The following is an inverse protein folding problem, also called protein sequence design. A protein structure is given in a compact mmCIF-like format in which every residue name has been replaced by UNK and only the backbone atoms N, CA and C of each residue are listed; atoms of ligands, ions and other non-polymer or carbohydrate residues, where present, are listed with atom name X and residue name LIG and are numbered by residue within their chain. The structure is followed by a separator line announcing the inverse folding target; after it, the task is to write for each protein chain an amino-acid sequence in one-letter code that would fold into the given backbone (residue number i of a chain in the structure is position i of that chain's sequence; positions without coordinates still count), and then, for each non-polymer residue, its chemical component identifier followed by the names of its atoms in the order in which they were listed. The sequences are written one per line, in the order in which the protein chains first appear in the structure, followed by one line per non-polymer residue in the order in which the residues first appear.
data_IF_197691938302
#
_entry.id   IF_197691938302
#
_cell.length_a   1.000
_cell.length_b   1.000
_cell.length_c   1.000
_cell.angle_alpha   90.00
_cell.angle_beta   90.00
_cell.angle_gamma   90.00
#
_symmetry.space_group_name_H-M   'P 1'
#
loop_
_entity.id
_entity.type
_entity.pdbx_description
1 polymer ?
#
# COMPACT_ATOMS: atom_id res chain seq x y z
N UNK A 1 -33.56 6.44 41.12
CA UNK A 1 -33.55 6.24 39.79
C UNK A 1 -33.23 7.18 38.49
N UNK A 2 -32.38 8.34 39.29
CA UNK A 2 -32.32 9.30 38.04
C UNK A 2 -30.60 9.75 37.66
N UNK A 3 -30.35 9.83 38.72
CA UNK A 3 -29.22 10.29 38.75
C UNK A 3 -27.65 9.24 37.67
N UNK A 4 -28.39 8.45 37.88
CA UNK A 4 -27.62 6.88 37.05
C UNK A 4 -27.68 7.51 35.60
N UNK A 5 -28.81 7.53 35.57
CA UNK A 5 -29.38 7.49 33.78
C UNK A 5 -28.48 9.22 33.19
N UNK A 6 -28.53 10.45 33.91
CA UNK A 6 -27.82 11.31 33.74
C UNK A 6 -26.23 10.94 33.28
N UNK A 7 -25.49 10.51 34.59
CA UNK A 7 -24.27 10.06 33.92
C UNK A 7 -24.06 9.54 32.85
N UNK A 8 -25.12 8.00 32.33
CA UNK A 8 -24.88 7.38 31.52
C UNK A 8 -25.16 8.24 30.03
N UNK A 9 -26.16 9.06 30.00
CA UNK A 9 -26.35 10.04 28.94
C UNK A 9 -25.05 10.86 28.91
N UNK A 10 -24.28 11.18 29.65
CA UNK A 10 -23.31 12.15 30.08
C UNK A 10 -22.16 11.57 29.03
N UNK A 11 -22.14 10.38 29.74
CA UNK A 11 -20.99 9.95 29.10
C UNK A 11 -21.46 9.46 27.78
N UNK A 12 -22.63 8.78 27.32
CA UNK A 12 -22.43 8.59 25.91
C UNK A 12 -22.49 9.71 25.28
N UNK A 13 -23.01 10.74 25.47
CA UNK A 13 -22.76 12.20 24.53
C UNK A 13 -21.68 12.45 24.41
N UNK A 14 -20.67 12.22 25.40
CA UNK A 14 -19.19 11.87 25.63
C UNK A 14 -18.93 11.03 24.52
N UNK A 15 -18.43 9.95 24.44
CA UNK A 15 -18.87 8.66 23.55
C UNK A 15 -18.48 9.20 22.55
N UNK A 16 -19.97 9.67 22.21
CA UNK A 16 -20.62 9.68 20.55
C UNK A 16 -19.88 11.35 20.08
N UNK A 17 -19.61 12.67 21.15
CA UNK A 17 -18.22 13.25 20.46
C UNK A 17 -17.00 13.14 20.40
N UNK A 18 -16.38 12.00 20.46
CA UNK A 18 -15.75 10.65 20.34
C UNK A 18 -16.05 10.75 18.72
N UNK A 19 -16.40 11.73 18.17
CA UNK A 19 -16.89 11.39 16.57
C UNK A 19 -15.18 10.94 15.78
N UNK A 20 -15.34 9.88 14.83
CA UNK A 20 -14.09 9.07 14.66
C UNK A 20 -14.16 10.07 13.73
N UNK A 21 -12.85 10.97 13.87
CA UNK A 21 -11.76 11.45 12.60
C UNK A 21 -11.22 10.84 11.57
N UNK A 22 -12.44 9.79 11.22
CA UNK A 22 -12.32 8.92 10.20
C UNK A 22 -12.76 9.24 8.51
N UNK A 23 -12.72 10.34 8.71
CA UNK A 23 -13.55 11.46 7.16
C UNK A 23 -12.33 11.64 6.59
N UNK A 24 -11.92 11.25 5.07
CA UNK A 24 -11.02 12.14 4.49
C UNK A 24 -11.74 13.62 4.61
N UNK A 25 -10.68 13.91 4.60
CA UNK A 25 -10.71 15.81 4.41
C UNK A 25 -11.65 16.32 3.44
N UNK A 26 -12.47 17.24 3.86
CA UNK A 26 -12.96 17.34 1.97
C UNK A 26 -12.27 17.99 1.20
N UNK A 27 -11.24 18.81 1.25
CA UNK A 27 -9.97 19.48 0.46
C UNK A 27 -9.40 17.82 -0.22
N UNK A 28 -8.77 16.77 0.93
CA UNK A 28 -8.49 15.77 0.03
C UNK A 28 -9.72 14.95 -1.10
N UNK A 29 -10.49 14.91 -0.43
CA UNK A 29 -11.63 13.97 -1.35
C UNK A 29 -11.76 15.26 -2.49
N UNK A 30 -12.06 16.44 -2.55
CA UNK A 30 -11.76 17.39 -3.39
C UNK A 30 -11.05 17.03 -4.83
N UNK A 31 -9.78 16.79 -4.15
CA UNK A 31 -8.48 16.66 -4.58
C UNK A 31 -8.47 15.29 -6.02
N UNK A 32 -8.78 14.07 -4.96
CA UNK A 32 -9.03 12.86 -5.19
C UNK A 32 -9.99 12.87 -6.68
N UNK A 33 -11.16 13.21 -6.14
CA UNK A 33 -11.77 13.70 -7.20
C UNK A 33 -11.54 13.85 -8.96
N UNK A 34 -10.88 15.36 -8.48
CA UNK A 34 -10.30 15.64 -9.51
C UNK A 34 -9.02 14.60 -10.44
N UNK A 35 -8.04 14.01 -9.87
CA UNK A 35 -7.15 13.18 -10.02
C UNK A 35 -8.44 12.16 -10.90
N UNK A 36 -8.99 11.63 -10.28
CA UNK A 36 -10.30 10.51 -10.97
C UNK A 36 -10.36 10.60 -12.74
N UNK A 37 -11.31 11.85 -12.56
CA UNK A 37 -11.12 12.79 -13.34
C UNK A 37 -10.35 12.19 -14.91
N UNK A 38 -9.18 13.04 -14.16
CA UNK A 38 -8.24 12.77 -15.07
C UNK A 38 -7.13 11.17 -15.22
N UNK A 39 -7.84 10.31 -14.51
CA UNK A 39 -7.25 9.24 -14.92
C UNK A 39 -7.64 8.44 -16.19
N UNK A 40 -7.66 7.25 -15.97
CA UNK A 40 -6.94 6.21 -15.16
C UNK A 40 -5.40 6.32 -14.99
N UNK A 41 -4.72 5.47 -14.01
CA UNK A 41 -3.29 5.42 -13.62
C UNK A 41 -3.00 4.28 -13.40
N UNK A 42 -1.19 4.24 -13.72
CA UNK A 42 -1.14 2.82 -13.35
C UNK A 42 -0.15 3.05 -12.18
N UNK A 43 -0.82 2.27 -11.36
CA UNK A 43 0.00 2.53 -9.54
C UNK A 43 1.77 2.38 -9.29
N UNK A 44 2.00 2.90 -9.01
CA UNK A 44 4.00 2.48 -8.54
C UNK A 44 3.64 2.40 -7.14
N UNK A 45 4.28 1.49 -6.58
CA UNK A 45 4.27 1.08 -5.40
C UNK A 45 5.25 0.98 -4.72
N UNK A 46 6.28 1.54 -3.97
CA UNK A 46 7.55 1.89 -4.21
C UNK A 46 8.26 1.47 -2.37
N UNK A 47 8.88 0.70 -1.99
CA UNK A 47 9.54 0.23 -0.67
C UNK A 47 9.68 1.72 0.34
N UNK A 48 10.78 2.18 -0.81
CA UNK A 48 11.78 3.17 0.17
C UNK A 48 12.34 4.20 -0.69
N UNK A 49 12.83 4.90 0.25
CA UNK A 49 13.44 6.35 -0.57
C UNK A 49 14.55 6.09 -1.55
N UNK A 50 15.39 5.32 -1.24
CA UNK A 50 16.79 4.54 -1.78
C UNK A 50 16.18 3.93 -3.67
N UNK A 51 14.96 3.41 -3.35
CA UNK A 51 14.30 3.28 -4.90
C UNK A 51 13.76 4.08 -5.19
N UNK A 52 12.62 5.22 -4.63
CA UNK A 52 12.20 6.26 -5.56
C UNK A 52 13.05 7.16 -5.99
N UNK A 53 14.06 7.95 -4.90
CA UNK A 53 14.45 8.74 -5.69
C UNK A 53 15.41 8.59 -7.24
N UNK A 54 15.89 7.73 -7.35
CA UNK A 54 16.34 7.46 -8.78
C UNK A 54 15.75 7.32 -9.78
N UNK A 55 14.39 7.24 -9.50
CA UNK A 55 12.91 6.64 -10.04
C UNK A 55 12.56 8.81 -10.73
N UNK A 56 12.57 9.22 -9.11
CA UNK A 56 11.98 10.63 -9.26
C UNK A 56 13.19 11.61 -9.95
N UNK A 57 14.56 11.42 -9.88
CA UNK A 57 15.74 11.76 -10.66
C UNK A 57 15.78 11.52 -12.19
N UNK A 58 15.30 10.22 -12.73
CA UNK A 58 15.02 10.01 -13.91
C UNK A 58 14.55 10.62 -15.09
N UNK A 59 15.00 10.85 -16.28
CA UNK A 59 14.53 11.86 -17.41
C UNK A 59 13.34 11.18 -18.07
N UNK A 60 13.28 9.83 -17.13
CA UNK A 60 12.02 9.09 -18.53
C UNK A 60 11.24 9.20 -17.61
N UNK A 61 10.94 9.59 -16.07
CA UNK A 61 9.72 10.20 -14.89
C UNK A 61 9.35 11.94 -15.31
N UNK A 62 8.31 12.44 -15.80
CA UNK A 62 7.71 13.42 -16.08
C UNK A 62 7.19 14.16 -15.11
N UNK A 63 7.34 14.90 -14.30
CA UNK A 63 6.78 14.56 -12.76
C UNK A 63 5.47 15.75 -12.77
N UNK A 64 4.53 15.74 -12.30
CA UNK A 64 3.42 16.69 -12.07
C UNK A 64 3.67 17.53 -10.89
N UNK A 65 3.29 18.70 -10.60
CA UNK A 65 3.16 19.60 -9.74
C UNK A 65 1.87 19.17 -8.57
N UNK A 66 1.55 18.26 -8.85
CA UNK A 66 -0.12 17.81 -8.27
C UNK A 66 0.74 16.48 -7.50
N UNK A 67 0.16 16.72 -6.16
CA UNK A 67 0.68 15.72 -5.13
C UNK A 67 -0.78 15.62 -4.23
N UNK A 68 -0.92 14.39 -3.32
CA UNK A 68 -1.90 14.32 -2.35
C UNK A 68 -1.20 13.41 -1.50
N UNK A 69 -1.22 13.94 0.07
CA UNK A 69 -0.69 13.57 1.12
C UNK A 69 -1.45 12.84 2.29
N UNK A 70 -1.75 11.73 2.41
CA UNK A 70 -3.19 10.96 3.15
C UNK A 70 -2.22 9.61 3.48
N UNK A 71 -3.04 9.62 5.05
CA UNK A 71 -2.42 8.74 5.99
C UNK A 71 -1.22 8.27 5.98
N UNK A 72 -0.77 9.69 6.16
CA UNK A 72 1.23 9.83 5.71
C UNK A 72 2.03 8.96 5.15
N UNK A 73 1.09 8.81 3.38
CA UNK A 73 1.54 8.74 2.44
C UNK A 73 1.37 10.13 1.32
N UNK A 74 2.55 9.94 0.49
CA UNK A 74 2.55 11.04 -0.72
C UNK A 74 2.20 10.29 -2.41
N UNK A 75 1.02 10.53 -2.83
CA UNK A 75 1.02 10.33 -3.75
C UNK A 75 1.41 11.39 -4.97
N UNK A 76 2.34 10.72 -5.70
CA UNK A 76 3.03 11.94 -6.92
C UNK A 76 2.43 11.86 -8.24
N UNK A 77 1.94 12.40 -8.92
CA UNK A 77 1.64 12.36 -10.32
C UNK A 77 2.37 12.34 -11.37
N UNK A 78 2.61 11.98 -12.87
CA UNK A 78 3.24 12.43 -13.21
C UNK A 78 2.83 11.18 -14.35
N UNK A 79 3.94 11.04 -15.61
CA UNK A 79 3.87 10.62 -16.37
C UNK A 79 5.51 9.45 -16.79
N UNK A 80 5.34 8.30 -17.50
CA UNK A 80 6.59 7.58 -17.56
C UNK A 80 6.16 7.01 -19.07
N UNK A 81 6.87 6.87 -20.17
CA UNK A 81 6.46 6.62 -21.25
C UNK A 81 5.26 6.99 -21.64
N UNK A 82 4.77 8.34 -21.66
CA UNK A 82 3.58 8.21 -21.81
C UNK A 82 2.55 7.84 -21.23
N UNK A 83 2.48 7.42 -20.09
CA UNK A 83 1.84 6.42 -19.36
C UNK A 83 1.97 7.36 -17.92
N UNK A 84 0.27 7.62 -18.09
CA UNK A 84 -0.57 8.67 -16.51
C UNK A 84 0.19 7.53 -14.96
N UNK A 85 0.63 8.33 -14.72
CA UNK A 85 1.29 7.22 -12.88
C UNK A 85 1.25 7.93 -11.66
N UNK A 86 0.92 6.88 -10.89
CA UNK A 86 0.89 7.78 -9.49
C UNK A 86 1.82 6.64 -8.68
N UNK A 87 3.09 7.49 -7.91
CA UNK A 87 4.32 6.99 -7.39
C UNK A 87 3.82 7.07 -6.06
N UNK A 88 3.83 6.02 -5.18
CA UNK A 88 3.58 6.55 -3.79
C UNK A 88 4.88 5.01 -2.69
N UNK A 89 5.21 5.73 -2.09
CA UNK A 89 6.04 4.91 -0.56
C UNK A 89 5.19 4.45 0.04
N UNK A 90 5.69 3.16 0.20
CA UNK A 90 4.71 2.13 0.98
C UNK A 90 5.60 2.09 2.59
N UNK A 91 6.92 2.44 2.89
CA UNK A 91 7.67 2.12 3.75
C UNK A 91 7.51 0.36 4.07
N UNK A 92 8.50 -0.08 4.62
CA UNK A 92 9.12 -1.29 5.04
C UNK A 92 7.98 -1.83 5.59
N UNK A 93 7.74 -3.90 5.06
CA UNK A 93 7.05 -4.02 5.59
C UNK A 93 5.67 -4.51 4.80
N UNK A 94 5.18 -5.69 4.57
CA UNK A 94 4.12 -6.58 3.81
C UNK A 94 2.75 -5.87 4.09
N UNK A 95 2.65 -5.78 6.20
CA UNK A 95 1.25 -4.31 6.38
C UNK A 95 1.35 -3.72 5.50
N UNK A 96 2.61 -2.25 5.26
CA UNK A 96 2.44 -1.04 4.83
C UNK A 96 2.36 -1.18 3.50
N UNK A 97 3.02 -2.13 2.75
CA UNK A 97 2.79 -2.29 1.15
C UNK A 97 1.13 -2.42 0.87
N UNK A 98 1.14 -3.88 1.69
CA UNK A 98 -0.76 -4.12 1.62
C UNK A 98 -1.68 -2.80 1.66
N UNK A 99 -1.66 -2.11 2.84
CA UNK A 99 -2.58 -0.55 3.31
C UNK A 99 -2.22 0.20 2.35
N UNK A 100 -0.86 0.58 1.73
CA UNK A 100 -0.91 1.38 0.77
C UNK A 100 -1.03 1.20 -0.35
N UNK A 101 -1.24 -0.41 -1.00
CA UNK A 101 -1.88 -0.40 -2.11
C UNK A 101 -3.46 -0.51 -2.21
N UNK A 102 -3.94 -0.96 -1.22
CA UNK A 102 -5.76 -0.77 -0.65
C UNK A 102 -5.64 0.75 -1.19
N UNK A 103 -4.76 1.82 -0.25
CA UNK A 103 -5.32 3.29 -0.16
C UNK A 103 -5.32 3.42 -1.85
N UNK A 104 -4.35 3.40 -2.55
CA UNK A 104 -4.35 3.39 -4.20
C UNK A 104 -5.65 3.32 -4.71
N UNK A 105 -5.67 1.94 -4.64
CA UNK A 105 -6.67 1.30 -5.64
C UNK A 105 -8.25 2.01 -5.00
N UNK A 106 -8.38 2.44 -3.30
CA UNK A 106 -10.02 2.73 -3.14
C UNK A 106 -9.54 4.26 -3.16
N UNK A 107 -8.84 4.74 -3.50
CA UNK A 107 -8.78 6.14 -3.70
C UNK A 107 -8.51 6.47 -5.09
N UNK A 108 -8.35 6.56 -5.75
CA UNK A 108 -7.89 6.12 -7.14
C UNK A 108 -8.34 5.51 -8.27
N UNK A 109 -8.29 6.30 -9.43
CA UNK A 109 -8.88 5.20 -10.49
C UNK A 109 -7.68 4.08 -11.26
N UNK A 110 -7.17 3.05 -11.02
CA UNK A 110 -5.99 2.51 -11.35
C UNK A 110 -6.62 1.61 -12.33
N UNK A 111 -5.59 1.06 -13.14
CA UNK A 111 -5.62 -0.09 -14.45
C UNK A 111 -4.96 -1.20 -14.10
N UNK A 112 -3.83 -0.62 -13.17
CA UNK A 112 -2.86 -1.86 -12.88
C UNK A 112 -1.91 -1.14 -11.54
N UNK A 113 -1.13 -2.31 -11.10
CA UNK A 113 -0.25 -2.01 -9.93
C UNK A 113 1.11 -2.41 -10.46
N UNK A 114 2.33 -1.32 -10.32
CA UNK A 114 3.35 -2.27 -10.11
C UNK A 114 4.07 -1.87 -9.12
N UNK A 115 4.87 -3.09 -8.67
CA UNK A 115 5.78 -3.05 -7.58
C UNK A 115 7.14 -2.94 -7.95
N UNK A 116 8.22 -2.50 -7.70
CA UNK A 116 9.48 -2.50 -7.45
C UNK A 116 9.90 -2.27 -6.35
N UNK A 117 11.37 -2.77 -6.49
CA UNK A 117 12.47 -2.94 -5.33
C UNK A 117 13.44 -3.64 -5.19
N UNK A 118 14.77 -3.59 -4.78
CA UNK A 118 15.83 -4.34 -4.18
C UNK A 118 15.48 -5.75 -3.63
N UNK A 119 16.30 -6.74 -3.90
CA UNK A 119 15.57 -8.20 -3.91
C UNK A 119 17.15 -9.02 -3.90
N UNK A 120 16.93 -10.32 -2.47
CA UNK A 120 18.01 -10.98 -2.56
C UNK A 120 17.32 -12.13 -3.22
N UNK A 121 18.30 -12.75 -3.94
CA UNK A 121 18.22 -14.22 -4.65
C UNK A 121 18.74 -15.28 -3.93
N UNK A 122 18.20 -16.47 -3.84
CA UNK A 122 18.63 -17.65 -3.55
C UNK A 122 19.00 -18.74 -4.97
N UNK A 123 18.69 -18.10 -6.17
CA UNK A 123 18.84 -18.75 -7.16
C UNK A 123 20.22 -18.51 -7.80
N UNK A 124 21.26 -19.56 -7.82
CA UNK A 124 22.70 -19.35 -8.15
C UNK A 124 23.03 -19.08 -9.32
N UNK A 125 22.35 -19.42 -10.13
CA UNK A 125 22.48 -18.61 -11.76
C UNK A 125 22.17 -16.71 -11.79
N UNK A 126 21.67 -16.34 -10.60
CA UNK A 126 21.24 -14.86 -10.19
C UNK A 126 22.46 -14.08 -9.68
N UNK A 127 22.66 -13.32 -10.62
CA UNK A 127 24.13 -12.19 -10.39
C UNK A 127 23.69 -11.09 -9.41
N UNK A 128 24.64 -10.07 -8.72
CA UNK A 128 24.21 -8.82 -8.60
C UNK A 128 23.65 -8.31 -9.63
N UNK A 129 23.01 -7.01 -9.68
CA UNK A 129 22.19 -6.30 -11.02
C UNK A 129 21.39 -6.97 -11.51
N UNK A 130 20.93 -8.48 -11.74
CA UNK A 130 20.31 -8.63 -12.70
C UNK A 130 18.71 -8.54 -11.93
N UNK A 131 18.26 -8.13 -13.23
CA UNK A 131 16.94 -7.77 -13.37
C UNK A 131 15.55 -9.15 -13.30
N UNK A 132 14.93 -9.08 -12.16
CA UNK A 132 13.92 -10.48 -12.28
C UNK A 132 12.54 -10.19 -12.27
N UNK A 133 11.80 -10.65 -12.99
CA UNK A 133 10.27 -10.61 -13.08
C UNK A 133 9.48 -11.54 -13.08
N UNK A 134 9.01 -11.71 -11.27
CA UNK A 134 8.62 -12.81 -10.96
C UNK A 134 7.20 -13.45 -11.52
N UNK A 135 6.91 -14.67 -12.04
CA UNK A 135 5.57 -14.97 -12.62
C UNK A 135 5.02 -15.55 -11.11
N UNK A 136 5.62 -16.12 -9.99
CA UNK A 136 4.49 -15.89 -8.97
C UNK A 136 5.58 -15.99 -7.88
N UNK A 137 4.48 -15.15 -6.56
CA UNK A 137 5.47 -14.91 -5.07
C UNK A 137 4.62 -15.65 -4.36
N UNK A 138 4.85 -15.68 -2.77
CA UNK A 138 4.13 -16.40 -2.29
C UNK A 138 4.75 -15.76 -0.42
N UNK A 139 4.07 -15.77 0.69
CA UNK A 139 4.65 -15.37 1.74
C UNK A 139 5.01 -16.48 2.48
N UNK A 140 6.31 -16.57 2.80
CA UNK A 140 6.78 -17.96 3.70
C UNK A 140 6.99 -17.63 4.90
N UNK A 141 6.63 -16.38 5.30
CA UNK A 141 6.67 -16.03 7.35
C UNK A 141 5.78 -16.85 7.91
N UNK A 142 4.50 -17.42 7.47
CA UNK A 142 3.58 -18.05 8.37
C UNK A 142 4.02 -19.96 7.82
N UNK A 143 4.82 -20.40 7.13
CA UNK A 143 4.96 -22.05 7.01
C UNK A 143 4.90 -22.64 8.49
N UNK A 144 3.90 -23.06 8.76
CA UNK A 144 3.72 -24.41 10.18
C UNK A 144 4.20 -25.17 9.73
N UNK A 145 5.41 -25.62 9.83
CA UNK A 145 6.01 -27.33 9.82
C UNK A 145 4.75 -28.08 10.98
N UNK A 146 3.80 -28.51 9.60
CA UNK A 146 3.02 -29.86 10.38
C UNK A 146 4.01 -31.34 10.24
N UNK A 147 4.40 -31.72 11.61
CA UNK A 147 5.21 -32.74 11.33
C UNK A 147 4.02 -33.62 11.40
N UNK A 148 4.42 -34.35 10.31
CA UNK A 148 3.67 -35.66 10.13
C UNK A 148 4.54 -36.61 10.95
N UNK A 149 3.65 -37.13 11.99
CA UNK A 149 3.95 -38.34 12.39
C UNK A 149 3.46 -39.32 11.50
N UNK A 150 4.19 -39.45 10.87
CA UNK A 150 4.53 -41.14 10.63
C UNK A 150 4.02 -42.25 11.36
N UNK A 151 3.05 -42.59 11.92
CA UNK A 151 2.69 -43.53 12.40
C UNK A 151 2.71 -44.79 11.50
N UNK A 152 3.60 -45.73 11.46
CA UNK A 152 3.84 -46.81 11.21
C UNK A 152 2.51 -47.57 11.56
N UNK A 153 1.71 -47.89 10.51
CA UNK A 153 0.96 -48.88 10.84
C UNK A 153 1.55 -49.59 9.43
N UNK A 154 2.32 -50.57 9.52
CA UNK A 154 2.23 -51.57 8.93
C UNK A 154 2.70 -52.91 10.35
N UNK A 155 1.49 -53.19 10.60
CA UNK A 155 0.98 -54.54 11.24
C UNK A 155 0.71 -55.61 10.31
N UNK A 156 1.38 -56.34 10.48
CA UNK A 156 1.16 -57.79 9.94
C UNK A 156 -0.38 -58.05 9.97
#
# INVERSE_FOLDING_TARGET
MSFLKIIVFVLLVNYAKLGAKCEIPKKTMYLIGVANNNGPYIGVVIPNLFELNPLLQSPSFIPSTFTIDFSGRRFRFGTIAGKKVILVMTGLGMVNAGITTQLLLNLFRIEGVVHYGIAGNADPSLHIGDVAIPQYWAHLGLLNWQVKYCNNYLSN
#
